data_IF_696202773595
#
_entry.id   IF_696202773595
#
_cell.length_a   1.000
_cell.length_b   1.000
_cell.length_c   1.000
_cell.angle_alpha   90.00
_cell.angle_beta   90.00
_cell.angle_gamma   90.00
#
_symmetry.space_group_name_H-M   'P 1'
#
loop_
_entity.id
_entity.type
_entity.pdbx_description
1 polymer ?
#
# COMPACT_ATOMS: atom_id res chain seq x y z
N UNK A 1 16.25 4.25 34.13
CA UNK A 1 16.79 3.51 32.47
C UNK A 1 15.55 3.86 31.69
N UNK A 2 16.12 4.12 30.46
CA UNK A 2 15.71 4.39 29.11
C UNK A 2 14.77 3.39 28.43
N UNK A 3 13.93 3.18 28.30
CA UNK A 3 12.78 2.22 27.52
C UNK A 3 12.09 3.01 26.13
N UNK A 4 12.43 1.83 25.06
CA UNK A 4 12.03 2.41 24.20
C UNK A 4 10.43 1.54 23.68
N UNK A 5 9.67 2.02 23.22
CA UNK A 5 8.27 0.98 23.44
C UNK A 5 7.90 1.79 21.46
N UNK A 6 7.94 0.26 20.44
CA UNK A 6 8.15 0.58 19.49
C UNK A 6 6.78 -0.71 19.22
N UNK A 7 5.70 -1.05 19.63
CA UNK A 7 4.90 -1.82 18.68
C UNK A 7 3.79 -1.41 17.37
N UNK A 8 3.42 -2.05 16.80
CA UNK A 8 2.55 -2.31 15.45
C UNK A 8 1.07 -2.17 15.78
N UNK A 9 0.38 -1.70 15.03
CA UNK A 9 -0.93 -2.53 15.58
C UNK A 9 -1.74 -3.60 15.76
N UNK A 10 -2.58 -3.55 16.62
CA UNK A 10 -2.70 -4.79 17.33
C UNK A 10 -4.46 -4.54 16.39
N UNK A 11 -4.09 -5.78 15.51
CA UNK A 11 -5.07 -5.42 14.58
C UNK A 11 -6.97 -5.51 14.70
N UNK A 12 -7.64 -5.16 14.40
CA UNK A 12 -8.96 -4.74 14.93
C UNK A 12 -9.22 -4.68 16.24
N UNK A 13 -8.33 -4.33 16.83
CA UNK A 13 -8.08 -3.47 18.17
C UNK A 13 -8.23 -2.32 18.39
N UNK A 14 -6.04 -2.11 18.73
CA UNK A 14 -5.74 -0.97 18.76
C UNK A 14 -4.83 -0.16 17.74
N UNK A 15 -4.84 1.14 17.06
CA UNK A 15 -3.85 1.41 16.68
C UNK A 15 -2.16 1.30 17.47
N UNK A 16 -1.22 1.46 16.46
CA UNK A 16 0.24 0.99 17.01
C UNK A 16 0.45 2.55 17.93
N UNK A 17 -0.54 3.64 17.88
CA UNK A 17 -0.16 4.56 18.90
C UNK A 17 -0.82 4.23 20.23
N UNK A 18 -2.05 3.48 19.97
CA UNK A 18 -3.04 3.19 20.97
C UNK A 18 -2.28 2.18 21.96
N UNK A 19 -1.40 0.88 21.08
CA UNK A 19 -0.96 -0.01 21.84
C UNK A 19 0.71 0.90 22.75
N UNK A 20 1.45 1.62 21.97
CA UNK A 20 2.48 2.18 22.45
C UNK A 20 2.13 2.87 23.67
N UNK A 21 0.95 3.71 23.51
CA UNK A 21 0.88 4.26 25.17
C UNK A 21 0.11 3.49 26.27
N UNK A 22 -1.05 2.46 26.11
CA UNK A 22 -1.24 1.16 26.66
C UNK A 22 -0.16 0.96 27.45
N UNK A 23 1.15 0.51 26.99
CA UNK A 23 2.64 -0.45 27.27
C UNK A 23 3.08 0.95 28.29
N UNK A 24 3.16 2.13 27.73
CA UNK A 24 4.00 3.30 28.38
C UNK A 24 2.99 3.41 29.43
N UNK A 25 1.84 3.51 30.00
CA UNK A 25 0.93 3.95 31.38
C UNK A 25 1.21 2.76 31.91
N UNK A 26 1.48 1.37 31.56
CA UNK A 26 1.66 0.25 32.35
C UNK A 26 2.70 0.56 32.81
N UNK A 27 4.03 0.86 32.21
CA UNK A 27 5.05 0.94 32.90
C UNK A 27 5.30 1.62 33.48
N UNK A 28 4.68 3.22 33.36
CA UNK A 28 5.26 4.20 34.50
C UNK A 28 4.40 4.07 35.81
N UNK A 29 3.58 3.02 36.11
CA UNK A 29 2.85 2.67 37.65
C UNK A 29 3.99 1.74 38.31
N UNK A 30 5.18 1.37 37.27
CA UNK A 30 5.67 0.24 37.96
C UNK A 30 6.87 1.14 38.34
N UNK A 31 7.57 1.91 37.47
CA UNK A 31 8.53 2.92 37.95
C UNK A 31 8.58 4.24 37.07
N UNK A 32 8.11 5.17 37.47
CA UNK A 32 7.54 6.37 37.71
C UNK A 32 8.90 7.29 37.09
N UNK A 33 10.29 6.70 37.69
CA UNK A 33 11.40 7.49 36.79
C UNK A 33 11.87 6.75 35.15
N UNK A 34 11.65 6.48 35.25
CA UNK A 34 12.16 5.79 33.64
C UNK A 34 11.52 6.93 32.38
N UNK A 35 12.61 6.92 31.42
CA UNK A 35 12.55 7.31 30.49
C UNK A 35 12.22 6.62 29.87
N UNK A 36 10.76 7.02 29.37
CA UNK A 36 9.80 6.01 28.62
C UNK A 36 9.65 6.85 26.87
N UNK A 37 10.11 6.54 25.62
CA UNK A 37 9.99 6.91 24.58
C UNK A 37 8.90 5.65 23.98
N UNK A 38 8.00 6.62 23.28
CA UNK A 38 7.31 5.70 22.29
C UNK A 38 7.55 5.64 20.58
N UNK A 39 6.92 4.94 19.82
CA UNK A 39 7.45 4.87 18.54
C UNK A 39 6.90 4.25 17.95
N UNK A 40 5.71 4.99 17.57
CA UNK A 40 4.28 4.11 17.03
C UNK A 40 4.99 3.12 15.72
N UNK A 41 5.02 1.89 15.50
CA UNK A 41 5.76 1.45 13.48
C UNK A 41 4.30 1.29 12.75
N UNK A 42 4.55 1.02 11.83
CA UNK A 42 3.79 0.09 10.58
C UNK A 42 4.36 -0.58 9.67
N UNK A 43 3.48 -1.46 9.06
CA UNK A 43 4.27 -2.28 8.07
C UNK A 43 3.50 -1.80 6.35
N UNK A 44 4.00 -0.89 6.41
CA UNK A 44 3.67 -0.36 4.95
C UNK A 44 2.40 -0.76 4.66
N UNK A 45 1.03 -0.57 5.28
CA UNK A 45 -0.56 -1.01 5.26
C UNK A 45 -0.92 0.19 6.18
N UNK A 46 -2.38 -0.41 6.70
CA UNK A 46 -3.37 0.88 7.57
C UNK A 46 -2.05 1.31 8.52
N UNK A 47 -2.05 2.77 8.62
CA UNK A 47 -1.57 3.69 9.43
C UNK A 47 0.10 3.85 9.11
N UNK A 48 0.41 3.48 8.12
CA UNK A 48 1.72 3.91 8.27
C UNK A 48 1.96 5.75 7.36
N UNK A 49 0.38 5.98 6.69
CA UNK A 49 0.55 7.51 6.67
C UNK A 49 0.82 8.34 7.85
N UNK A 50 0.32 7.69 8.72
CA UNK A 50 -0.12 8.77 10.55
C UNK A 50 1.53 8.61 11.04
N UNK A 51 2.22 7.80 11.01
CA UNK A 51 3.36 6.99 11.28
C UNK A 51 4.66 7.98 10.61
N UNK A 52 4.21 7.92 9.18
CA UNK A 52 5.65 8.89 8.49
C UNK A 52 5.23 10.42 8.47
N UNK A 53 3.89 10.75 9.07
CA UNK A 53 3.55 12.23 8.90
C UNK A 53 4.21 12.71 10.31
N UNK A 54 3.83 11.84 11.33
CA UNK A 54 4.04 12.34 12.38
C UNK A 54 6.00 11.91 12.75
N UNK A 55 6.48 11.25 12.54
CA UNK A 55 7.76 11.02 11.92
C UNK A 55 8.67 12.00 11.38
N UNK A 56 8.31 12.51 10.25
CA UNK A 56 8.89 13.62 9.51
C UNK A 56 8.53 14.76 9.73
N UNK A 57 7.69 15.20 10.31
CA UNK A 57 6.91 16.60 10.45
C UNK A 57 6.20 16.99 8.91
N UNK A 58 5.68 15.99 8.67
CA UNK A 58 4.65 15.67 7.30
C UNK A 58 3.52 16.57 8.01
N UNK A 59 2.76 17.29 6.55
CA UNK A 59 1.83 17.83 6.32
C UNK A 59 0.57 16.80 6.02
N UNK A 60 -0.55 16.77 5.99
CA UNK A 60 -2.05 16.07 5.91
C UNK A 60 -2.65 17.01 5.30
N UNK A 61 -3.01 16.38 3.71
CA UNK A 61 -4.48 16.73 3.18
C UNK A 61 -5.35 15.42 2.96
N UNK A 62 -6.17 15.92 2.16
CA UNK A 62 -8.04 15.45 2.35
C UNK A 62 -8.30 15.78 1.09
N UNK A 63 -8.77 15.09 0.27
CA UNK A 63 -9.59 14.82 -1.03
C UNK A 63 -10.94 13.90 -1.15
N UNK A 64 -12.01 13.93 -1.50
CA UNK A 64 -12.93 12.83 -2.14
C UNK A 64 -12.43 12.23 -3.43
N UNK A 65 -12.00 11.21 -3.55
CA UNK A 65 -11.75 10.49 -4.68
C UNK A 65 -12.69 9.02 -4.54
N UNK A 66 -12.32 8.50 -5.83
CA UNK A 66 -13.37 7.46 -6.15
C UNK A 66 -12.75 6.09 -5.47
N UNK A 67 -13.75 5.69 -4.34
CA UNK A 67 -13.72 4.74 -3.94
C UNK A 67 -13.79 3.23 -4.29
N UNK A 68 -13.97 1.68 -4.07
CA UNK A 68 -13.60 0.61 -4.25
C UNK A 68 -14.50 0.20 -5.76
N UNK A 69 -15.49 0.63 -5.24
CA UNK A 69 -16.45 0.38 -5.60
C UNK A 69 -17.57 1.40 -6.54
N UNK A 70 -16.74 3.08 -7.16
CA UNK A 70 -16.93 3.43 -7.70
C UNK A 70 -17.68 5.11 -6.54
N UNK A 71 -18.08 4.30 -5.25
CA UNK A 71 -18.30 5.68 -4.71
C UNK A 71 -17.33 6.77 -4.61
N UNK A 72 -18.03 7.98 -4.18
CA UNK A 72 -17.09 8.68 -3.61
C UNK A 72 -16.17 8.20 -1.91
N UNK A 73 -15.72 8.77 -1.92
CA UNK A 73 -14.89 8.10 -0.29
C UNK A 73 -13.77 9.75 -0.29
N UNK A 74 -13.92 10.14 1.22
CA UNK A 74 -13.07 11.29 1.68
C UNK A 74 -11.76 10.19 2.11
N UNK A 75 -10.51 10.97 1.24
CA UNK A 75 -9.48 9.93 2.06
C UNK A 75 -8.96 11.00 1.91
N UNK A 76 -7.22 10.36 3.02
CA UNK A 76 -6.37 11.40 3.46
C UNK A 76 -4.92 10.91 2.93
N UNK A 77 -3.76 11.78 2.36
CA UNK A 77 -2.74 11.57 2.18
C UNK A 77 -1.60 12.80 2.62
N UNK A 78 -0.10 12.71 2.05
CA UNK A 78 0.77 13.35 3.24
C UNK A 78 1.80 14.16 2.30
N UNK A 79 2.13 15.13 2.40
CA UNK A 79 3.53 15.68 2.25
C UNK A 79 4.59 16.14 3.41
N UNK A 80 5.67 15.41 2.81
CA UNK A 80 6.70 15.77 3.51
C UNK A 80 7.83 16.62 3.10
N UNK A 81 8.44 17.75 3.55
CA UNK A 81 9.03 18.41 2.84
C UNK A 81 10.75 18.68 3.43
N UNK A 82 10.42 17.72 4.22
CA UNK A 82 12.63 17.58 5.12
C UNK A 82 12.67 16.44 3.82
N UNK A 83 14.23 16.55 4.56
CA UNK A 83 14.97 15.59 3.52
C UNK A 83 15.45 16.19 2.51
N UNK A 84 15.58 14.76 0.82
CA UNK A 84 16.02 15.25 -0.14
C UNK A 84 15.36 15.69 -1.22
N UNK A 85 14.05 16.07 -0.41
CA UNK A 85 12.94 16.49 -1.68
C UNK A 85 12.05 16.63 -1.19
N UNK A 86 10.90 16.67 -1.60
CA UNK A 86 9.46 16.61 -1.29
C UNK A 86 9.17 15.20 -1.35
N UNK A 87 8.21 14.58 -0.86
CA UNK A 87 7.66 13.03 -0.61
C UNK A 87 6.10 13.18 -0.32
N UNK A 88 5.40 12.60 -1.04
CA UNK A 88 4.27 12.18 -1.38
C UNK A 88 3.87 10.83 -0.20
N UNK A 89 3.20 11.15 0.29
CA UNK A 89 2.96 9.89 1.55
C UNK A 89 1.18 9.66 0.99
N UNK A 90 1.07 7.95 0.14
CA UNK A 90 -0.08 7.66 -0.42
C UNK A 90 -0.33 6.48 0.46
N UNK A 91 -1.54 6.11 1.29
CA UNK A 91 -2.07 4.64 1.57
C UNK A 91 -3.08 4.50 1.11
N UNK A 92 -3.10 3.38 0.43
CA UNK A 92 -4.11 2.91 -0.52
C UNK A 92 -5.45 2.22 -0.12
N UNK A 93 -4.98 1.99 1.29
CA UNK A 93 -6.46 1.48 2.07
C UNK A 93 -7.13 2.35 1.93
N UNK A 94 -6.71 3.99 2.14
CA UNK A 94 -7.68 5.26 2.79
C UNK A 94 -8.87 5.28 1.44
N UNK A 95 -8.68 5.13 0.12
CA UNK A 95 -8.83 5.32 -1.05
C UNK A 95 -9.71 4.05 -1.82
N UNK A 96 -8.71 2.85 -1.75
CA UNK A 96 -8.88 1.52 -2.28
C UNK A 96 -9.29 0.14 -1.44
N UNK A 97 -9.58 0.54 0.27
CA UNK A 97 -9.17 -0.43 1.13
C UNK A 97 -9.88 -1.96 1.20
N UNK A 98 -9.94 -2.02 1.72
CA UNK A 98 -11.28 -3.17 2.37
C UNK A 98 -12.26 -3.08 3.78
N UNK A 99 -11.45 -2.14 4.13
CA UNK A 99 -12.38 -1.27 5.66
C UNK A 99 -13.60 -0.44 5.14
N UNK A 100 -13.36 0.06 4.08
CA UNK A 100 -14.52 1.08 3.29
C UNK A 100 -15.48 -0.13 2.91
N UNK A 101 -15.05 -1.24 2.58
CA UNK A 101 -16.74 -2.52 2.48
C UNK A 101 -16.98 -2.60 3.89
N UNK A 102 -18.68 -3.19 4.11
CA UNK A 102 -19.09 -3.98 4.39
C UNK A 102 -18.62 -5.68 3.59
N UNK A 103 -18.42 -6.60 4.93
CA UNK A 103 -18.55 -7.62 4.10
C UNK A 103 -19.10 -8.51 2.71
N UNK A 104 -20.50 -8.03 2.78
CA UNK A 104 -21.49 -8.41 1.96
C UNK A 104 -21.30 -7.52 0.21
N UNK A 105 -20.26 -5.98 0.66
CA UNK A 105 -20.36 -5.50 -0.70
C UNK A 105 -18.94 -5.69 -1.56
N UNK A 106 -18.12 -6.81 -0.53
CA UNK A 106 -16.94 -6.70 -0.91
C UNK A 106 -16.74 -7.66 -2.53
N UNK A 107 -16.54 -7.19 -3.88
CA UNK A 107 -16.15 -8.09 -5.32
C UNK A 107 -14.71 -7.37 -5.83
N UNK A 108 -14.24 -8.30 -5.54
CA UNK A 108 -12.78 -8.30 -5.96
C UNK A 108 -12.99 -7.82 -7.93
N UNK A 109 -13.58 -8.56 -8.34
CA UNK A 109 -13.97 -8.46 -9.80
C UNK A 109 -14.47 -6.90 -10.59
N UNK A 110 -14.89 -6.14 -9.49
CA UNK A 110 -15.60 -4.99 -10.09
C UNK A 110 -14.45 -3.89 -9.73
N UNK A 111 -13.97 -4.27 -7.82
CA UNK A 111 -13.67 -3.44 -7.25
C UNK A 111 -12.28 -2.66 -7.65
N UNK A 112 -11.68 -1.23 -7.71
CA UNK A 112 -11.20 -0.37 -8.51
C UNK A 112 -10.11 0.30 -7.94
N UNK A 113 -9.07 0.71 -8.12
CA UNK A 113 -7.91 1.41 -7.67
C UNK A 113 -7.76 2.95 -7.74
N UNK A 114 -9.15 3.16 -9.02
CA UNK A 114 -9.06 4.53 -9.12
C UNK A 114 -8.46 5.58 -8.16
N UNK A 115 -8.95 5.77 -6.63
CA UNK A 115 -8.97 6.42 -6.19
C UNK A 115 -7.60 6.76 -5.44
N UNK A 116 -6.95 5.63 -5.22
CA UNK A 116 -5.16 5.52 -5.38
C UNK A 116 -4.70 6.10 -6.21
N UNK A 117 -4.97 5.83 -7.45
CA UNK A 117 -4.22 6.80 -8.59
C UNK A 117 -4.96 8.66 -8.58
N UNK A 118 -5.69 8.94 -8.12
CA UNK A 118 -5.79 10.00 -7.75
C UNK A 118 -5.41 10.87 -6.61
N UNK A 119 -5.11 10.00 -5.55
CA UNK A 119 -3.97 10.81 -4.28
C UNK A 119 -3.16 10.77 -4.73
N UNK A 120 -2.22 9.78 -6.01
CA UNK A 120 -0.69 9.88 -6.52
C UNK A 120 -0.98 11.22 -7.06
N UNK A 121 -2.09 11.42 -7.76
CA UNK A 121 -2.00 12.43 -8.74
C UNK A 121 -2.41 13.95 -8.13
N UNK A 122 -2.78 14.11 -6.61
CA UNK A 122 -3.08 15.24 -5.92
C UNK A 122 -1.45 16.04 -4.89
N UNK A 123 -0.85 14.30 -5.38
CA UNK A 123 0.50 14.27 -4.07
C UNK A 123 1.32 15.16 -5.10
N UNK A 124 1.79 14.39 -6.05
CA UNK A 124 2.38 14.29 -7.65
C UNK A 124 1.91 16.47 -7.69
N UNK A 125 0.58 16.73 -8.24
CA UNK A 125 0.28 18.31 -8.23
C UNK A 125 0.89 19.31 -7.04
N UNK A 126 0.52 18.57 -5.64
CA UNK A 126 1.52 19.57 -4.41
C UNK A 126 2.66 19.69 -4.62
N UNK A 127 3.48 19.12 -5.56
CA UNK A 127 5.08 19.33 -5.57
C UNK A 127 6.15 18.00 -5.39
N UNK A 128 5.42 17.03 -5.22
CA UNK A 128 5.98 15.91 -4.88
C UNK A 128 6.58 15.03 -5.55
N UNK A 129 8.06 15.33 -5.66
CA UNK A 129 9.19 14.61 -6.49
C UNK A 129 9.22 13.20 -6.28
N UNK A 130 8.68 12.91 -5.07
CA UNK A 130 9.41 11.37 -4.89
C UNK A 130 7.93 10.68 -4.01
N UNK A 131 7.30 10.01 -4.34
CA UNK A 131 5.59 9.27 -3.70
C UNK A 131 6.19 8.15 -3.80
N UNK A 132 5.96 8.12 -2.17
CA UNK A 132 5.82 6.66 -1.14
C UNK A 132 4.22 5.99 -1.40
N UNK A 133 4.10 5.11 -2.15
CA UNK A 133 2.96 4.41 -1.89
C UNK A 133 2.70 2.94 -1.33
N UNK A 134 1.65 2.88 -0.04
CA UNK A 134 2.12 2.24 0.71
C UNK A 134 0.28 1.54 0.34
N UNK A 135 1.25 -0.33 0.08
CA UNK A 135 0.01 -0.83 -0.75
C UNK A 135 -0.50 -1.82 0.07
N UNK A 136 -0.78 -2.08 1.59
CA UNK A 136 -1.29 -2.77 2.38
C UNK A 136 -2.92 -2.64 2.66
N UNK A 137 -3.68 -3.37 2.75
CA UNK A 137 -5.13 -3.33 3.60
C UNK A 137 -6.38 -3.13 1.94
N UNK A 138 -5.67 -3.55 0.74
CA UNK A 138 -6.89 -3.63 -0.25
C UNK A 138 -7.75 -4.13 -0.52
N UNK A 139 -9.16 -3.64 -1.39
CA UNK A 139 -10.29 -4.43 -1.47
C UNK A 139 -10.02 -5.11 -3.20
N UNK A 140 -8.96 -4.56 -3.83
CA UNK A 140 -8.96 -4.73 -4.88
C UNK A 140 -8.35 -6.27 -6.07
N UNK A 141 -8.60 -6.33 -6.77
CA UNK A 141 -7.54 -7.38 -7.46
C UNK A 141 -7.94 -6.68 -9.12
N UNK A 142 -7.72 -5.72 -9.46
CA UNK A 142 -7.51 -5.12 -10.92
C UNK A 142 -6.44 -4.53 -11.65
N UNK A 143 -4.67 -5.50 -10.62
CA UNK A 143 -3.53 -5.15 -11.44
C UNK A 143 -3.05 -3.42 -11.63
N UNK A 144 -3.67 -2.79 -10.70
CA UNK A 144 -3.38 -1.13 -10.72
C UNK A 144 -4.08 -0.30 -11.79
N UNK A 145 -4.97 -1.37 -12.52
CA UNK A 145 -5.55 -0.78 -13.43
C UNK A 145 -6.47 0.45 -13.67
N UNK A 146 -7.09 0.61 -12.39
CA UNK A 146 -8.06 2.15 -12.19
C UNK A 146 -6.97 3.00 -11.55
N UNK A 147 -5.18 2.85 -10.65
CA UNK A 147 -4.52 3.69 -10.83
C UNK A 147 -4.18 4.20 -11.74
N UNK A 148 -3.65 3.41 -13.04
CA UNK A 148 -3.32 3.46 -13.78
C UNK A 148 -3.72 4.74 -14.78
N UNK A 149 -5.27 4.61 -14.97
CA UNK A 149 -6.15 5.33 -15.45
C UNK A 149 -6.59 6.73 -15.18
N UNK A 150 -6.45 6.54 -14.19
CA UNK A 150 -6.62 8.35 -13.39
C UNK A 150 -5.43 8.94 -13.37
N UNK A 151 -4.25 8.20 -13.59
CA UNK A 151 -3.19 9.14 -13.61
C UNK A 151 -2.94 9.43 -15.19
N UNK A 152 -3.97 8.99 -15.92
CA UNK A 152 -3.89 9.50 -17.59
C UNK A 152 -3.18 7.89 -18.44
N UNK A 153 -2.73 6.61 -17.84
CA UNK A 153 -3.04 5.67 -18.94
C UNK A 153 -4.32 4.86 -19.44
N UNK A 154 -3.89 4.98 -20.67
CA UNK A 154 -5.51 4.19 -21.53
C UNK A 154 -4.90 3.42 -21.59
N UNK A 155 -5.83 1.83 -20.65
CA UNK A 155 -6.19 0.70 -20.94
C UNK A 155 -7.59 0.81 -21.83
N UNK A 156 -7.21 0.09 -22.98
CA UNK A 156 -8.53 -0.13 -23.84
C UNK A 156 -8.40 -1.79 -24.55
N UNK A 157 -9.44 -1.49 -25.05
CA UNK A 157 -10.61 -2.87 -25.55
C UNK A 157 -9.95 -3.56 -26.86
N UNK A 158 -10.21 -3.93 -27.49
CA UNK A 158 -9.77 -4.65 -29.28
C UNK A 158 -10.80 -3.27 -29.75
N UNK A 159 -11.71 -2.95 -29.00
CA UNK A 159 -12.98 -1.99 -29.80
C UNK A 159 -12.33 -0.61 -30.25
N UNK A 160 -11.03 -0.39 -29.32
CA UNK A 160 -10.31 1.18 -29.10
C UNK A 160 -11.10 1.38 -27.75
N UNK A 161 -12.22 1.13 -27.11
CA UNK A 161 -12.42 1.51 -25.45
C UNK A 161 -11.78 1.48 -24.48
N UNK A 162 -11.83 2.43 -23.44
CA UNK A 162 -11.37 2.00 -22.41
C UNK A 162 -12.17 1.07 -21.82
N UNK A 163 -11.23 0.59 -20.85
CA UNK A 163 -11.77 -0.76 -20.41
C UNK A 163 -12.74 0.01 -18.78
N UNK A 164 -13.75 -0.89 -18.59
CA UNK A 164 -14.44 -1.07 -17.28
C UNK A 164 -13.56 -0.98 -16.09
N UNK A 165 -14.07 -0.44 -14.88
CA UNK A 165 -13.24 -0.72 -13.53
C UNK A 165 -13.37 -2.12 -13.27
N UNK A 166 -12.45 -2.42 -12.56
CA UNK A 166 -12.40 -3.71 -12.10
C UNK A 166 -11.06 -5.05 -12.63
N UNK A 167 -11.15 -5.90 -11.71
CA UNK A 167 -10.25 -7.18 -12.22
C UNK A 167 -10.74 -7.95 -13.49
N UNK A 168 -12.11 -8.14 -13.62
CA UNK A 168 -12.66 -8.80 -14.51
C UNK A 168 -12.73 -8.28 -15.99
N UNK A 169 -12.11 -6.75 -16.08
CA UNK A 169 -12.60 -5.91 -16.89
C UNK A 169 -10.61 -6.32 -17.72
N UNK A 170 -10.08 -6.34 -17.39
CA UNK A 170 -8.75 -7.07 -17.27
C UNK A 170 -8.67 -8.23 -18.51
N UNK A 171 -9.29 -8.79 -18.32
CA UNK A 171 -10.06 -10.11 -19.59
C UNK A 171 -10.22 -8.76 -21.00
N UNK A 172 -10.44 -8.25 -21.45
CA UNK A 172 -11.23 -8.10 -22.32
C UNK A 172 -9.45 -6.48 -22.76
N UNK A 173 -8.38 -6.42 -21.68
CA UNK A 173 -7.30 -5.71 -22.06
C UNK A 173 -6.19 -6.02 -23.74
N UNK A 174 -6.63 -4.88 -25.16
CA UNK A 174 -6.48 -5.55 -26.23
C UNK A 174 -4.91 -4.31 -25.95
N UNK A 175 -4.78 -3.04 -25.86
CA UNK A 175 -3.58 -2.36 -25.98
C UNK A 175 -3.59 -1.11 -24.24
N UNK A 176 -2.28 -1.15 -24.09
CA UNK A 176 -1.72 -0.11 -23.15
C UNK A 176 -1.15 1.28 -23.54
N UNK A 177 -1.59 2.43 -23.35
CA UNK A 177 -1.19 3.63 -23.63
C UNK A 177 -1.06 4.74 -22.81
N UNK A 178 0.56 5.11 -22.71
CA UNK A 178 0.87 5.89 -21.83
C UNK A 178 1.52 7.12 -22.51
N UNK A 179 0.74 7.78 -23.66
CA UNK A 179 0.98 8.75 -24.21
C UNK A 179 0.35 10.55 -23.47
N UNK A 180 -0.80 9.81 -22.57
CA UNK A 180 -1.36 10.43 -21.81
C UNK A 180 -0.78 10.49 -20.06
N UNK A 181 -0.26 10.01 -19.79
CA UNK A 181 0.32 9.83 -18.79
C UNK A 181 0.76 11.18 -18.09
N UNK A 182 0.25 12.14 -17.27
CA UNK A 182 0.19 13.41 -16.39
C UNK A 182 1.96 13.66 -15.94
N UNK A 183 2.36 14.53 -16.98
CA UNK A 183 3.42 15.15 -16.62
C UNK A 183 4.24 15.41 -15.05
N UNK A 184 2.85 15.44 -14.30
CA UNK A 184 3.59 15.53 -12.78
C UNK A 184 3.91 14.26 -12.32
N UNK A 185 3.19 13.42 -12.91
CA UNK A 185 3.49 11.98 -12.36
C UNK A 185 4.46 11.50 -12.84
N UNK A 186 4.83 11.95 -14.19
CA UNK A 186 6.17 11.40 -15.39
C UNK A 186 7.44 11.56 -14.40
N UNK A 187 7.23 12.86 -14.09
CA UNK A 187 8.68 13.37 -13.59
C UNK A 187 8.64 12.99 -12.31
N UNK A 188 7.73 12.54 -11.84
CA UNK A 188 8.21 11.71 -9.85
C UNK A 188 9.04 10.48 -9.96
N UNK A 189 9.47 9.82 -8.85
CA UNK A 189 9.96 8.84 -8.31
C UNK A 189 9.18 8.24 -7.62
N UNK A 190 8.89 6.86 -7.81
CA UNK A 190 8.13 6.40 -7.09
C UNK A 190 8.57 4.50 -6.08
N UNK A 191 8.44 4.66 -4.84
CA UNK A 191 8.62 3.48 -4.08
C UNK A 191 6.96 3.02 -3.54
N UNK A 192 6.63 1.93 -3.78
CA UNK A 192 6.03 1.25 -3.04
C UNK A 192 6.41 -0.11 -1.97
N UNK A 193 5.45 0.08 -0.51
CA UNK A 193 5.41 -0.36 0.21
C UNK A 193 4.85 -1.48 0.33
N UNK A 194 5.32 -2.98 0.41
CA UNK A 194 5.01 -4.20 0.28
C UNK A 194 5.67 -5.03 0.82
N UNK A 195 5.29 -6.14 2.49
CA UNK A 195 5.50 -6.86 3.17
C UNK A 195 5.20 -8.29 2.23
N UNK A 196 5.05 -7.93 0.99
CA UNK A 196 4.99 -9.81 0.48
C UNK A 196 5.31 -9.65 -0.45
N UNK A 197 6.40 -10.89 -1.02
CA UNK A 197 6.97 -11.43 -1.96
C UNK A 197 6.27 -12.38 -2.93
N UNK A 198 4.88 -12.64 -2.49
CA UNK A 198 3.87 -12.95 -4.00
C UNK A 198 4.09 -12.37 -5.26
N UNK A 199 4.23 -13.42 -5.79
CA UNK A 199 3.95 -13.42 -7.46
C UNK A 199 2.57 -12.42 -8.09
N UNK A 200 2.86 -11.77 -9.24
CA UNK A 200 1.54 -11.86 -10.23
C UNK A 200 0.28 -12.75 -9.94
N UNK A 201 0.79 -13.50 -10.41
CA UNK A 201 -0.16 -14.95 -11.10
C UNK A 201 0.08 -15.99 -10.54
N UNK A 202 -0.71 -17.57 -10.22
CA UNK A 202 -0.39 -18.60 -10.10
C UNK A 202 -0.35 -19.22 -8.60
N UNK A 203 -0.26 -20.09 -8.14
CA UNK A 203 -0.63 -20.65 -7.17
C UNK A 203 -0.54 -19.45 -5.95
N UNK A 204 0.59 -19.00 -5.68
CA UNK A 204 0.69 -18.07 -4.92
C UNK A 204 0.99 -16.81 -5.38
N UNK A 205 -0.01 -16.57 -6.24
CA UNK A 205 -0.48 -14.87 -6.72
C UNK A 205 -1.56 -14.10 -6.14
N UNK A 206 -1.79 -13.18 -6.58
CA UNK A 206 -2.58 -11.99 -6.28
C UNK A 206 -3.74 -13.24 -6.00
N UNK A 207 -4.30 -13.08 -6.52
CA UNK A 207 -5.94 -13.55 -7.22
C UNK A 207 -5.79 -15.26 -5.78
N UNK A 208 -5.18 -15.53 -5.78
CA UNK A 208 -4.81 -17.19 -5.25
C UNK A 208 -4.62 -17.30 -3.51
N UNK A 209 -3.93 -15.99 -3.21
CA UNK A 209 -3.42 -16.43 -2.11
C UNK A 209 -4.60 -14.71 -1.26
N UNK A 210 -4.74 -14.26 -2.07
CA UNK A 210 -5.28 -12.84 -1.31
C UNK A 210 -7.03 -12.44 -2.07
N UNK A 211 -7.39 -13.02 -3.00
CA UNK A 211 -8.23 -12.40 -3.49
C UNK A 211 -9.86 -12.87 -2.74
N UNK A 212 -9.53 -14.62 -1.74
CA UNK A 212 -10.49 -14.91 -1.04
C UNK A 212 -11.24 -13.87 0.00
N UNK A 213 -9.92 -13.38 0.94
CA UNK A 213 -10.38 -12.32 2.31
C UNK A 213 -11.03 -10.99 1.68
N UNK A 214 -11.07 -10.57 0.05
CA UNK A 214 -11.62 -9.63 -0.16
C UNK A 214 -13.27 -9.95 -1.09
N UNK A 215 -13.30 -11.28 -1.13
CA UNK A 215 -14.53 -11.69 -1.33
C UNK A 215 -14.49 -12.34 -2.75
N UNK A 216 -13.49 -12.56 -3.29
CA UNK A 216 -13.44 -13.48 -3.95
C UNK A 216 -14.36 -15.35 -4.06
N UNK A 217 -15.08 -15.70 -4.47
CA UNK A 217 -15.20 -17.42 -4.83
C UNK A 217 -13.93 -17.97 -5.31
N UNK A 218 -13.82 -19.51 -5.27
CA UNK A 218 -13.21 -20.42 -6.26
C UNK A 218 -13.14 -20.14 -7.64
N UNK A 219 -14.23 -19.84 -7.93
CA UNK A 219 -14.46 -19.57 -9.24
C UNK A 219 -13.57 -18.05 -9.81
N UNK A 220 -14.08 -16.90 -9.14
CA UNK A 220 -13.05 -15.85 -9.05
C UNK A 220 -12.13 -15.90 -9.25
N UNK A 221 -11.56 -16.25 -8.72
CA UNK A 221 -9.79 -16.72 -7.92
C UNK A 221 -9.32 -17.20 -9.85
N UNK A 222 -10.07 -17.98 -9.65
CA UNK A 222 -9.80 -18.58 -11.51
C UNK A 222 -9.55 -17.50 -12.57
N UNK A 223 -10.43 -17.18 -12.94
CA UNK A 223 -11.08 -15.89 -13.16
C UNK A 223 -9.85 -14.90 -13.57
N UNK A 224 -9.88 -14.20 -11.78
CA UNK A 224 -8.94 -12.87 -11.69
C UNK A 224 -7.57 -13.55 -12.23
N UNK A 225 -7.05 -14.82 -12.16
CA UNK A 225 -5.50 -15.45 -11.81
C UNK A 225 -5.55 -15.09 -13.30
N UNK A 226 -6.19 -15.66 -14.38
CA UNK A 226 -6.19 -15.20 -15.71
C UNK A 226 -6.40 -13.90 -16.64
N UNK A 227 -7.07 -13.18 -15.48
CA UNK A 227 -7.62 -11.74 -15.88
C UNK A 227 -5.73 -10.79 -15.82
N UNK A 228 -5.18 -11.43 -14.45
CA UNK A 228 -4.01 -10.63 -14.48
C UNK A 228 -2.83 -11.19 -14.95
N UNK A 229 -2.84 -12.54 -15.40
CA UNK A 229 -1.83 -13.08 -16.67
C UNK A 229 -2.13 -12.35 -18.16
N UNK A 230 -3.18 -12.37 -18.18
CA UNK A 230 -3.37 -11.49 -19.65
C UNK A 230 -3.51 -10.63 -19.57
N UNK A 231 -3.50 -9.52 -18.15
CA UNK A 231 -2.68 -8.03 -18.46
C UNK A 231 -1.57 -8.17 -18.29
N UNK A 232 -0.58 -8.85 -17.47
CA UNK A 232 0.80 -9.59 -17.59
C UNK A 232 1.25 -9.17 -19.31
N UNK A 233 0.69 -9.99 -19.72
CA UNK A 233 1.51 -10.08 -21.09
C UNK A 233 0.82 -8.90 -21.94
N UNK A 234 -0.10 -8.31 -22.25
CA UNK A 234 -0.22 -7.13 -22.55
C UNK A 234 0.33 -5.82 -22.38
N UNK A 235 1.04 -5.82 -21.05
CA UNK A 235 1.93 -4.84 -20.32
C UNK A 235 3.20 -5.64 -21.00
N UNK A 236 3.62 -6.69 -21.21
CA UNK A 236 5.00 -7.23 -21.28
C UNK A 236 5.22 -6.60 -23.12
N UNK A 237 3.96 -6.83 -24.02
CA UNK A 237 3.95 -6.76 -24.97
C UNK A 237 4.18 -5.07 -25.65
N UNK A 238 3.41 -4.37 -24.77
CA UNK A 238 3.32 -2.61 -25.17
C UNK A 238 4.61 -1.81 -24.46
N UNK A 239 4.48 -2.36 -23.22
CA UNK A 239 5.89 -1.64 -22.64
C UNK A 239 6.99 -2.33 -22.14
N UNK A 240 7.34 -3.25 -22.96
CA UNK A 240 8.51 -4.01 -22.85
C UNK A 240 8.75 -4.75 -21.41
N UNK A 241 8.07 -4.20 -20.22
CA UNK A 241 8.02 -4.60 -18.84
C UNK A 241 7.72 -6.14 -18.35
N UNK A 242 8.08 -7.24 -18.28
CA UNK A 242 7.49 -8.38 -17.77
C UNK A 242 7.30 -8.31 -16.07
N UNK A 243 6.06 -8.41 -15.73
CA UNK A 243 6.11 -7.95 -14.33
C UNK A 243 4.78 -9.13 -13.69
N UNK A 244 5.28 -10.32 -14.16
CA UNK A 244 4.77 -11.97 -13.80
C UNK A 244 5.66 -12.10 -12.30
N UNK A 245 6.78 -12.61 -12.92
CA UNK A 245 7.91 -12.98 -11.85
C UNK A 245 8.66 -12.16 -10.56
N UNK A 246 8.32 -10.42 -10.85
CA UNK A 246 8.53 -9.78 -9.84
C UNK A 246 8.40 -10.08 -8.37
N UNK A 247 8.77 -10.40 -7.55
CA UNK A 247 8.96 -10.53 -5.93
C UNK A 247 8.09 -9.31 -5.34
N UNK A 248 6.73 -9.39 -4.95
CA UNK A 248 5.50 -8.71 -4.62
C UNK A 248 4.76 -7.93 -5.73
N UNK A 249 4.86 -8.18 -7.05
CA UNK A 249 4.40 -7.94 -7.64
C UNK A 249 2.46 -8.45 -7.37
N UNK A 250 2.21 -9.45 -7.20
CA UNK A 250 1.27 -9.50 -6.57
C UNK A 250 0.19 -8.72 -5.34
N UNK A 251 1.29 -8.02 -5.12
CA UNK A 251 0.34 -7.14 -3.42
C UNK A 251 -0.57 -6.26 -4.37
N UNK A 252 -2.11 -6.26 -3.27
CA UNK A 252 -2.97 -5.52 -3.28
C UNK A 252 -3.31 -5.97 -4.50
N UNK A 253 -3.28 -7.00 -4.63
CA UNK A 253 -4.20 -7.49 -6.34
C UNK A 253 -3.41 -7.15 -7.21
N UNK A 254 -2.47 -6.94 -7.58
CA UNK A 254 -1.36 -6.46 -8.31
C UNK A 254 -1.27 -5.46 -8.95
N UNK A 255 -1.38 -4.66 -7.67
CA UNK A 255 -0.84 -2.87 -7.94
C UNK A 255 0.51 -2.71 -7.57
N UNK A 256 1.38 -3.84 -6.54
CA UNK A 256 2.62 -3.83 -7.51
C UNK A 256 3.01 -4.01 -8.55
N UNK A 257 2.50 -4.91 -9.39
CA UNK A 257 2.78 -4.66 -10.87
C UNK A 257 2.38 -3.80 -11.72
N UNK A 258 1.51 -3.49 -11.46
CA UNK A 258 0.93 -2.14 -12.35
C UNK A 258 1.81 -0.92 -11.25
N UNK A 259 2.59 -0.70 -9.96
CA UNK A 259 3.26 0.33 -10.19
C UNK A 259 4.89 0.06 -10.85
N UNK A 260 4.95 -0.69 -10.83
CA UNK A 260 6.36 -1.68 -11.62
C UNK A 260 5.91 -0.61 -12.80
N UNK A 261 5.30 -1.35 -13.69
CA UNK A 261 4.84 -1.75 -15.03
C UNK A 261 4.55 0.31 -15.38
N UNK A 262 3.58 0.54 -14.47
CA UNK A 262 3.41 2.08 -15.47
C UNK A 262 3.72 3.05 -14.75
N UNK A 263 4.36 2.61 -13.40
CA UNK A 263 4.92 4.36 -12.43
C UNK A 263 6.92 4.14 -12.58
N UNK A 264 7.33 2.77 -13.12
CA UNK A 264 8.39 2.45 -12.62
C UNK A 264 9.10 2.17 -11.38
N UNK A 265 8.10 2.12 -10.72
CA UNK A 265 8.21 2.17 -8.77
C UNK A 265 9.30 0.63 -8.67
N UNK A 266 10.43 1.17 -7.46
CA UNK A 266 10.90 0.07 -6.41
C UNK A 266 9.84 -0.72 -5.19
N UNK A 267 9.65 -2.00 -4.98
CA UNK A 267 9.30 -2.49 -4.23
C UNK A 267 10.24 -2.61 -2.90
N UNK A 268 10.15 -1.84 -2.23
CA UNK A 268 10.68 -1.96 -1.16
C UNK A 268 9.77 -2.56 0.54
N UNK A 269 10.32 -2.91 1.71
CA UNK A 269 9.63 -3.68 2.63
C UNK A 269 9.16 -2.36 3.22
N UNK A 270 7.72 -2.38 3.37
CA UNK A 270 6.97 -1.00 4.24
C UNK A 270 7.77 -1.14 5.75
N UNK A 271 8.42 -1.86 6.39
CA UNK A 271 8.85 -2.03 7.87
C UNK A 271 9.91 -0.95 7.76
N UNK A 272 10.81 -1.37 6.77
CA UNK A 272 12.27 -0.84 6.99
C UNK A 272 12.07 0.61 6.29
N UNK A 273 11.00 0.87 5.79
CA UNK A 273 10.84 2.16 5.44
C UNK A 273 10.53 2.94 6.44
N UNK A 274 9.84 2.68 7.21
CA UNK A 274 9.38 2.91 8.63
C UNK A 274 9.78 3.00 9.44
N UNK A 275 11.20 2.66 10.04
CA UNK A 275 12.41 1.80 10.53
C UNK A 275 12.82 3.33 10.41
N UNK A 276 13.57 3.27 9.52
CA UNK A 276 14.20 4.20 8.61
C UNK A 276 13.74 5.76 8.91
N UNK A 277 12.80 6.10 8.10
CA UNK A 277 11.70 7.31 8.90
C UNK A 277 12.04 8.24 10.54
N UNK A 278 11.52 6.82 11.39
CA UNK A 278 11.35 6.94 12.59
C UNK A 278 12.96 7.47 13.15
N UNK A 279 14.10 6.68 12.49
CA UNK A 279 15.66 6.72 12.77
C UNK A 279 15.43 5.72 14.13
N UNK A 280 14.65 4.69 14.25
CA UNK A 280 14.59 3.33 14.68
C UNK A 280 16.01 2.63 15.43
N UNK A 281 16.73 2.68 14.68
CA UNK A 281 18.04 1.98 15.00
C UNK A 281 19.02 2.91 15.88
N UNK A 282 19.11 4.29 15.88
CA UNK A 282 19.65 5.23 16.89
C UNK A 282 18.69 5.08 18.07
N UNK A 283 17.79 4.89 17.92
CA UNK A 283 16.69 4.88 19.27
C UNK A 283 16.96 3.38 20.07
N UNK A 284 17.40 2.73 19.49
CA UNK A 284 17.29 1.32 20.28
C UNK A 284 18.75 1.29 20.98
N UNK A 285 19.78 1.98 19.77
CA UNK A 285 21.28 2.13 20.46
C UNK A 285 21.39 2.65 21.67
N UNK A 286 20.23 3.87 21.76
CA UNK A 286 20.30 4.73 22.96
C UNK A 286 19.51 4.09 24.55
N UNK A 287 18.59 2.88 24.40
CA UNK A 287 17.82 2.52 25.19
C UNK A 287 18.46 1.23 25.58
N UNK A 288 17.48 0.99 26.86
CA UNK A 288 18.05 -0.49 28.07
C UNK A 288 17.05 -1.43 27.39
N UNK A 289 15.82 -1.51 27.29
CA UNK A 289 15.13 -1.87 26.91
C UNK A 289 14.41 -1.85 25.51
N UNK A 290 13.90 -2.68 24.91
CA UNK A 290 13.23 -2.27 24.00
C UNK A 290 11.51 -3.52 23.94
N UNK A 291 10.61 -2.48 24.32
CA UNK A 291 9.17 -3.03 23.97
C UNK A 291 8.48 -3.30 22.68
N UNK A 292 8.33 -4.41 21.93
CA UNK A 292 7.77 -4.35 20.83
C UNK A 292 6.31 -5.37 20.92
N UNK A 293 5.55 -5.31 19.91
CA UNK A 293 4.51 -6.60 20.24
C UNK A 293 3.42 -5.93 18.37
N UNK A 294 2.48 -6.67 18.41
CA UNK A 294 1.68 -6.77 17.12
C UNK A 294 0.15 -7.90 17.54
N UNK A 295 -0.77 -7.68 16.60
CA UNK A 295 -2.40 -7.98 16.79
C UNK A 295 -2.05 -9.95 17.46
N UNK A 296 -1.24 -10.15 16.20
CA UNK A 296 -0.96 -11.49 15.97
C UNK A 296 0.10 -12.16 15.87
N UNK A 297 0.86 -12.67 16.68
CA UNK A 297 2.21 -13.04 16.23
C UNK A 297 2.36 -14.53 15.67
N UNK A 298 2.50 -14.31 14.28
CA UNK A 298 1.96 -16.14 13.48
C UNK A 298 3.62 -16.02 12.68
N UNK A 299 3.65 -17.08 12.02
CA UNK A 299 4.57 -17.42 10.71
C UNK A 299 4.96 -16.41 9.86
N UNK A 300 3.82 -15.84 9.56
CA UNK A 300 4.16 -13.93 9.15
C UNK A 300 5.01 -12.81 9.49
N UNK A 301 4.45 -12.94 10.85
CA UNK A 301 5.45 -12.01 11.78
C UNK A 301 6.73 -11.90 11.74
N UNK A 302 7.71 -13.48 11.81
CA UNK A 302 8.79 -13.88 11.51
C UNK A 302 9.22 -13.41 9.55
N UNK A 303 8.41 -12.73 8.96
CA UNK A 303 8.65 -12.60 8.06
C UNK A 303 8.57 -11.68 6.86
N UNK A 304 9.12 -10.35 7.97
CA UNK A 304 9.77 -8.99 7.21
C UNK A 304 8.16 -7.90 7.46
N UNK A 305 7.74 -8.56 8.85
CA UNK A 305 6.42 -7.32 9.80
C UNK A 305 7.86 -6.80 10.74
N UNK A 306 7.19 -5.61 11.44
CA UNK A 306 7.32 -4.79 12.44
C UNK A 306 7.87 -5.46 13.52
N UNK A 307 7.71 -6.73 14.22
CA UNK A 307 8.50 -7.24 15.56
C UNK A 307 9.50 -8.07 15.42
N UNK A 308 9.38 -8.22 14.23
CA UNK A 308 11.38 -9.03 13.44
C UNK A 308 12.09 -8.03 13.11
N UNK A 309 11.73 -6.59 12.60
CA UNK A 309 12.68 -5.78 12.23
C UNK A 309 13.17 -4.69 13.30
N UNK A 310 11.98 -4.91 14.57
CA UNK A 310 12.78 -4.30 15.88
C UNK A 310 13.91 -5.20 16.42
#
# INVERSE_FOLDING_TARGET
MRILIAPDKFRGTLTAAQAAQAIATGWRRTDPGAEVETVPLADGGEGTLDALLAALDGERFSATVTGPLGDPVDAEYGLVRSGPGPMGVVEMSRASGLALLSAQRRNPRRATSRGTGELILHACRRGASRVLVCIGGSATNDGGAGMAQALGVRLLSDRGVELAPGGEALLRLARVDMTELDPAVRAAEFVAASDVDNPLVGPSGASAVYGPQKGASAEDVILLDRALGHFAAVVHRDLGIDVRDIWGAGAAGGMGAGLVAFLGARLRPGVELVMEAVNLRERIAAANLVITGEGAFDEQSLHGKAPEGV
#
